data_IF_148363855932
#
_entry.id   IF_148363855932
#
_cell.length_a   1.000
_cell.length_b   1.000
_cell.length_c   1.000
_cell.angle_alpha   90.00
_cell.angle_beta   90.00
_cell.angle_gamma   90.00
#
_symmetry.space_group_name_H-M   'P 1'
#
loop_
_entity.id
_entity.type
_entity.pdbx_description
1 polymer ?
#
# COMPACT_ATOMS: atom_id res chain seq x y z
N UNK A 1 -23.41 70.45 -23.74
CA UNK A 1 -22.71 68.99 -23.22
C UNK A 1 -22.09 67.73 -23.83
N UNK A 2 -20.86 67.64 -23.77
CA UNK A 2 -20.22 66.96 -24.44
C UNK A 2 -20.36 65.11 -24.05
N UNK A 3 -20.43 64.22 -25.15
CA UNK A 3 -20.41 62.71 -24.40
C UNK A 3 -19.80 62.32 -24.26
N UNK A 4 -19.49 60.90 -23.58
CA UNK A 4 -18.83 59.45 -23.51
C UNK A 4 -17.85 59.83 -23.64
N UNK A 5 -16.75 58.75 -22.29
CA UNK A 5 -16.03 58.35 -22.73
C UNK A 5 -16.06 56.78 -21.55
N UNK A 6 -15.74 56.14 -22.38
CA UNK A 6 -15.95 54.06 -22.22
C UNK A 6 -14.54 53.81 -21.22
N UNK A 7 -14.82 53.85 -20.14
CA UNK A 7 -13.50 52.79 -19.54
C UNK A 7 -14.10 51.35 -19.55
N UNK A 8 -13.12 50.55 -19.54
CA UNK A 8 -13.07 49.19 -20.21
C UNK A 8 -12.20 48.66 -18.85
N UNK A 9 -12.81 47.38 -18.34
CA UNK A 9 -11.78 46.37 -17.97
C UNK A 9 -11.37 46.28 -16.61
N UNK A 10 -11.27 45.42 -15.29
CA UNK A 10 -11.01 44.11 -15.51
C UNK A 10 -11.84 43.24 -14.90
N UNK A 11 -12.54 42.32 -15.18
CA UNK A 11 -12.47 41.29 -14.82
C UNK A 11 -11.21 40.22 -14.46
N UNK A 12 -11.20 40.18 -12.87
CA UNK A 12 -10.72 39.46 -12.34
C UNK A 12 -11.19 38.16 -11.99
N UNK A 13 -10.67 37.58 -13.58
CA UNK A 13 -10.47 36.29 -12.98
C UNK A 13 -9.69 35.34 -11.89
N UNK A 14 -9.98 34.92 -10.80
CA UNK A 14 -10.01 34.56 -9.79
C UNK A 14 -9.41 33.35 -10.60
N UNK A 15 -7.65 33.19 -10.79
CA UNK A 15 -6.94 31.89 -10.95
C UNK A 15 -7.37 30.64 -10.14
N UNK A 16 -7.15 29.73 -10.91
CA UNK A 16 -7.19 28.58 -10.75
C UNK A 16 -7.89 28.13 -9.25
N UNK A 17 -8.95 27.54 -9.01
CA UNK A 17 -9.33 26.44 -7.96
C UNK A 17 -7.81 25.29 -7.81
N UNK A 18 -6.64 25.93 -7.16
CA UNK A 18 -6.03 24.35 -6.82
C UNK A 18 -6.42 23.81 -5.49
N UNK A 19 -7.39 22.68 -6.29
CA UNK A 19 -8.08 21.89 -5.26
C UNK A 19 -6.39 20.96 -4.59
N UNK A 20 -6.27 21.56 -3.58
CA UNK A 20 -5.61 21.24 -2.38
C UNK A 20 -5.89 19.71 -2.00
N UNK A 21 -5.00 18.73 -2.48
CA UNK A 21 -5.32 17.60 -2.80
C UNK A 21 -4.67 17.16 -1.29
N UNK A 22 -5.73 16.29 -0.65
CA UNK A 22 -5.44 16.29 0.75
C UNK A 22 -4.23 15.53 0.79
N UNK A 23 -3.49 15.85 1.61
CA UNK A 23 -2.38 14.56 2.03
C UNK A 23 -2.32 13.31 2.86
N UNK A 24 -2.65 12.48 1.87
CA UNK A 24 -3.05 11.04 2.66
C UNK A 24 -1.54 10.95 3.67
N UNK A 25 -1.37 10.39 5.17
CA UNK A 25 -0.15 10.36 5.51
C UNK A 25 0.39 8.48 5.12
N UNK A 26 1.37 8.14 4.88
CA UNK A 26 1.84 7.09 4.50
C UNK A 26 2.54 6.13 5.72
N UNK A 27 1.60 5.63 6.93
CA UNK A 27 1.40 4.82 7.66
C UNK A 27 1.59 3.69 8.03
N UNK A 28 2.38 2.49 8.36
CA UNK A 28 2.32 1.09 8.53
C UNK A 28 1.91 0.28 9.63
N UNK A 29 1.22 -0.60 9.57
CA UNK A 29 1.15 -1.66 11.10
C UNK A 29 1.96 -1.98 11.63
N UNK A 30 2.54 -2.42 12.34
CA UNK A 30 3.63 -3.23 13.09
C UNK A 30 2.87 -4.66 13.22
N UNK A 31 1.80 -5.11 13.15
CA UNK A 31 1.08 -6.25 13.35
C UNK A 31 0.00 -6.76 12.83
N UNK A 32 -0.17 -7.90 12.38
CA UNK A 32 -1.56 -8.51 11.80
C UNK A 32 -2.69 -8.41 12.78
N UNK A 33 -2.51 -7.96 13.53
CA UNK A 33 -3.62 -7.65 14.61
C UNK A 33 -4.23 -6.46 14.45
N UNK A 34 -5.52 -6.19 14.24
CA UNK A 34 -6.18 -5.07 13.53
C UNK A 34 -6.65 -4.06 14.77
N UNK A 35 -6.30 -4.00 16.06
CA UNK A 35 -6.05 -2.69 16.74
C UNK A 35 -4.74 -2.28 16.69
N UNK A 36 -3.69 -2.55 16.12
CA UNK A 36 -2.41 -2.93 16.04
C UNK A 36 -1.77 -1.38 16.00
N UNK A 37 -0.52 -0.96 16.70
CA UNK A 37 0.15 0.26 16.33
C UNK A 37 0.46 0.22 14.96
N UNK A 38 0.33 1.65 14.33
CA UNK A 38 0.97 2.15 13.00
C UNK A 38 1.85 3.11 13.54
N UNK A 39 3.00 3.10 12.11
CA UNK A 39 3.97 3.88 12.73
C UNK A 39 4.36 4.31 11.30
N UNK A 40 5.14 5.61 11.38
CA UNK A 40 5.84 5.47 9.89
C UNK A 40 6.86 4.71 9.50
N UNK A 41 7.48 5.33 7.98
CA UNK A 41 8.17 4.42 7.21
C UNK A 41 9.42 4.64 8.20
N UNK A 42 10.30 5.75 8.52
CA UNK A 42 11.20 6.08 8.79
C UNK A 42 11.61 4.99 9.94
N UNK A 43 10.04 4.60 11.08
CA UNK A 43 10.24 3.71 12.27
C UNK A 43 10.25 2.56 11.96
N UNK A 44 9.27 2.08 10.81
CA UNK A 44 9.10 0.74 10.55
C UNK A 44 10.56 0.23 9.98
N UNK A 45 11.33 0.78 9.07
CA UNK A 45 12.75 0.84 8.69
C UNK A 45 13.99 0.56 9.80
N UNK A 46 13.64 1.53 11.55
CA UNK A 46 14.45 1.19 12.03
C UNK A 46 14.09 0.07 13.01
N UNK A 47 13.05 -0.74 13.17
CA UNK A 47 12.28 -1.30 13.65
C UNK A 47 12.77 -2.70 13.37
N UNK A 48 13.52 -2.77 11.49
CA UNK A 48 13.61 -3.96 10.51
C UNK A 48 15.02 -4.00 10.88
N UNK A 49 15.61 -2.97 11.08
CA UNK A 49 17.14 -2.91 11.48
C UNK A 49 17.56 -3.26 12.62
N UNK A 50 17.21 -3.36 13.64
CA UNK A 50 17.06 -3.31 14.82
C UNK A 50 16.80 -4.78 15.55
N UNK A 51 16.34 -5.77 14.26
CA UNK A 51 15.94 -7.00 14.54
C UNK A 51 17.29 -7.99 14.58
N UNK A 52 17.11 -9.21 15.46
CA UNK A 52 18.35 -9.95 15.38
C UNK A 52 18.09 -10.97 14.60
N UNK A 53 18.76 -11.00 13.75
CA UNK A 53 19.04 -12.10 12.11
C UNK A 53 19.04 -13.60 12.90
N UNK A 54 17.85 -13.90 13.81
CA UNK A 54 17.35 -15.28 13.60
C UNK A 54 17.44 -15.93 12.56
N UNK A 55 18.42 -17.35 12.16
CA UNK A 55 18.03 -18.18 11.27
C UNK A 55 16.45 -18.66 11.18
N UNK A 56 15.63 -17.74 10.25
CA UNK A 56 14.05 -18.01 10.19
C UNK A 56 13.83 -18.81 9.15
N UNK A 57 14.00 -20.12 8.84
CA UNK A 57 13.62 -20.78 7.91
C UNK A 57 12.41 -21.39 7.94
N UNK A 58 11.34 -21.11 9.27
CA UNK A 58 10.39 -21.80 9.97
C UNK A 58 9.42 -20.38 10.04
N UNK A 59 9.47 -19.12 9.31
CA UNK A 59 7.69 -18.69 9.20
C UNK A 59 7.39 -18.96 7.63
N UNK A 60 6.10 -19.47 8.40
CA UNK A 60 5.40 -19.85 7.57
C UNK A 60 4.13 -18.58 7.42
N UNK A 61 3.84 -18.11 6.21
CA UNK A 61 2.74 -16.90 5.87
C UNK A 61 1.75 -17.27 6.15
N UNK A 62 1.01 -16.55 7.29
CA UNK A 62 -0.77 -16.60 7.39
C UNK A 62 -1.53 -16.40 6.12
N UNK A 63 -2.45 -17.67 6.20
CA UNK A 63 -3.39 -17.14 4.49
C UNK A 63 -3.93 -15.34 4.50
N UNK A 64 -4.42 -14.87 3.29
CA UNK A 64 -4.18 -13.89 3.10
C UNK A 64 -5.75 -13.34 3.53
N UNK A 65 -6.65 -13.72 3.63
CA UNK A 65 -7.60 -13.40 4.94
C UNK A 65 -7.69 -13.29 5.90
N UNK A 66 -6.56 -13.60 6.50
CA UNK A 66 -6.61 -13.41 8.24
C UNK A 66 -5.95 -11.99 8.48
N UNK A 67 -5.14 -11.44 7.15
CA UNK A 67 -4.59 -10.27 7.74
C UNK A 67 -5.60 -9.32 7.58
N UNK A 68 -5.95 -8.00 8.08
CA UNK A 68 -6.89 -6.72 8.37
C UNK A 68 -7.32 -6.02 6.75
N UNK A 69 -5.86 -5.63 6.18
CA UNK A 69 -5.90 -4.08 5.43
C UNK A 69 -4.70 -5.00 4.54
N UNK A 70 -5.03 -3.88 3.61
CA UNK A 70 -3.37 -4.37 1.97
C UNK A 70 -2.45 -3.42 2.61
N UNK A 71 -2.57 -3.03 3.49
CA UNK A 71 -1.23 -2.15 4.85
C UNK A 71 -0.69 -3.02 4.98
N UNK A 72 -1.21 -4.34 5.64
CA UNK A 72 -0.75 -5.31 6.37
C UNK A 72 0.48 -5.93 5.19
N UNK A 73 -0.66 -6.26 3.66
CA UNK A 73 0.34 -7.37 3.20
C UNK A 73 1.12 -6.30 2.77
N UNK A 74 1.09 -5.10 2.66
CA UNK A 74 2.28 -4.26 1.93
C UNK A 74 3.71 -4.23 3.17
N UNK A 75 3.24 -3.69 4.07
CA UNK A 75 3.65 -4.01 5.41
C UNK A 75 4.36 -5.51 5.99
N UNK A 76 4.32 -6.64 5.61
CA UNK A 76 4.66 -7.60 5.54
C UNK A 76 5.59 -7.63 4.71
N UNK A 77 5.53 -7.03 3.59
CA UNK A 77 6.01 -7.76 2.24
C UNK A 77 7.22 -6.64 2.22
N UNK A 78 7.72 -5.85 2.77
CA UNK A 78 8.57 -4.55 2.49
C UNK A 78 9.59 -4.60 4.03
N UNK A 79 8.89 -4.44 5.02
CA UNK A 79 8.82 -4.14 6.36
C UNK A 79 8.66 -4.88 7.72
N UNK A 80 8.22 -6.16 7.31
CA UNK A 80 7.68 -7.09 8.46
C UNK A 80 6.50 -6.78 9.22
N UNK A 81 5.82 -7.88 9.70
CA UNK A 81 5.01 -7.81 11.09
C UNK A 81 5.25 -8.73 11.69
N UNK A 82 4.49 -8.64 13.16
CA UNK A 82 4.41 -9.19 14.41
C UNK A 82 6.28 -10.07 14.56
N UNK A 83 7.21 -8.73 14.00
CA UNK A 83 9.04 -9.10 14.77
C UNK A 83 8.73 -10.15 13.73
N UNK A 84 8.31 -10.63 12.88
CA UNK A 84 9.06 -11.03 11.48
C UNK A 84 9.45 -10.27 10.23
N UNK A 85 10.55 -10.86 9.65
CA UNK A 85 11.45 -10.20 8.70
C UNK A 85 10.38 -9.89 7.84
N UNK A 86 10.63 -8.76 6.97
CA UNK A 86 9.84 -8.47 5.56
C UNK A 86 10.35 -9.93 4.38
N UNK A 87 9.05 -10.40 3.88
CA UNK A 87 8.84 -11.09 2.57
C UNK A 87 9.90 -11.01 1.93
N UNK A 88 10.16 -9.62 1.05
CA UNK A 88 11.02 -9.45 -0.09
C UNK A 88 12.51 -10.01 0.71
N UNK A 89 12.90 -9.61 1.78
CA UNK A 89 14.23 -10.11 2.32
C UNK A 89 14.25 -11.20 2.85
N UNK A 90 13.42 -12.35 3.03
CA UNK A 90 13.24 -13.75 2.85
C UNK A 90 13.39 -14.55 2.21
N UNK A 91 12.69 -13.98 0.72
CA UNK A 91 13.18 -14.49 -0.30
C UNK A 91 14.28 -14.25 -1.02
N UNK A 92 15.33 -13.22 -0.56
CA UNK A 92 16.64 -12.79 -0.91
C UNK A 92 17.77 -13.99 -0.22
N UNK A 93 17.17 -14.32 1.02
CA UNK A 93 17.99 -14.68 2.16
C UNK A 93 17.85 -16.36 1.66
N UNK A 94 16.75 -17.29 1.73
CA UNK A 94 16.19 -18.54 2.03
C UNK A 94 15.60 -18.89 0.31
N UNK A 95 15.66 -18.15 -0.45
CA UNK A 95 15.49 -18.73 -2.12
C UNK A 95 14.70 -19.38 -2.08
N UNK A 96 14.43 -20.61 -2.67
CA UNK A 96 13.71 -21.59 -3.34
C UNK A 96 13.21 -22.34 -2.62
N UNK A 97 13.68 -22.92 -1.51
CA UNK A 97 12.96 -23.85 -0.54
C UNK A 97 11.63 -22.69 0.45
N UNK A 98 12.54 -21.69 0.61
CA UNK A 98 11.18 -21.47 1.39
C UNK A 98 10.12 -20.94 0.35
N UNK A 99 10.18 -20.28 -0.81
CA UNK A 99 9.36 -20.32 -2.05
C UNK A 99 8.58 -21.22 -1.49
N UNK A 100 8.94 -22.66 -1.73
CA UNK A 100 8.13 -23.78 -2.24
C UNK A 100 6.63 -23.81 -1.10
N UNK A 101 7.71 -23.76 0.19
CA UNK A 101 7.09 -23.78 1.28
C UNK A 101 5.65 -23.00 1.53
N UNK A 102 5.86 -21.48 1.13
CA UNK A 102 4.99 -20.69 1.16
C UNK A 102 4.26 -20.58 -0.42
N UNK A 103 4.28 -21.45 -1.29
CA UNK A 103 3.97 -21.06 -2.59
C UNK A 103 3.02 -20.72 -2.66
N UNK A 104 1.55 -21.11 -2.45
CA UNK A 104 0.01 -20.44 -2.68
C UNK A 104 -0.10 -19.07 -1.66
N UNK A 105 0.76 -18.98 -0.81
CA UNK A 105 0.43 -17.81 0.15
C UNK A 105 1.31 -16.79 -0.68
N UNK A 106 2.46 -17.15 -1.14
CA UNK A 106 2.99 -15.98 -1.86
C UNK A 106 2.32 -15.50 -2.93
N UNK A 107 2.30 -16.34 -3.94
CA UNK A 107 1.25 -15.89 -5.10
C UNK A 107 0.16 -15.17 -4.88
N UNK A 108 -0.81 -14.74 -3.94
CA UNK A 108 -2.12 -14.28 -3.74
C UNK A 108 -1.33 -12.83 -3.15
N UNK A 109 -0.55 -12.80 -2.68
CA UNK A 109 0.49 -11.43 -1.94
C UNK A 109 0.91 -10.52 -3.03
N UNK A 110 1.40 -11.31 -3.77
CA UNK A 110 2.33 -10.94 -5.30
C UNK A 110 1.37 -10.52 -6.46
N UNK A 111 0.05 -10.83 -6.01
CA UNK A 111 -0.81 -10.36 -7.01
C UNK A 111 -1.15 -8.88 -6.72
N UNK A 112 -1.25 -8.67 -5.00
CA UNK A 112 -1.63 -7.75 -4.81
C UNK A 112 -0.84 -6.68 -4.57
N UNK A 113 1.05 -7.01 -4.37
CA UNK A 113 1.73 -6.25 -4.58
C UNK A 113 2.08 -5.50 -6.65
N UNK A 114 1.67 -6.76 -7.21
CA UNK A 114 1.96 -6.25 -8.34
C UNK A 114 0.96 -4.75 -8.79
N UNK A 115 -0.25 -5.10 -8.38
CA UNK A 115 -1.45 -4.51 -8.64
C UNK A 115 -0.72 -2.94 -7.75
N UNK A 116 -0.28 -2.75 -7.00
CA UNK A 116 0.20 -1.60 -5.98
C UNK A 116 1.07 -1.01 -7.20
N UNK A 117 1.95 -1.87 -7.62
CA UNK A 117 2.86 -1.02 -8.49
C UNK A 117 2.07 -0.39 -9.63
N UNK A 118 1.46 -1.55 -10.05
CA UNK A 118 0.92 -0.87 -11.62
C UNK A 118 0.01 0.49 -11.02
N UNK A 119 -0.56 0.65 -9.93
CA UNK A 119 -1.21 1.73 -9.87
C UNK A 119 -0.29 2.89 -9.67
N UNK A 120 0.55 2.60 -8.65
CA UNK A 120 2.09 3.28 -8.57
C UNK A 120 2.47 4.14 -10.01
N UNK A 121 2.48 3.14 -11.03
CA UNK A 121 3.03 3.54 -12.09
C UNK A 121 2.03 4.48 -13.20
N UNK A 122 0.47 4.10 -12.73
CA UNK A 122 -0.42 5.32 -13.27
C UNK A 122 -0.37 6.51 -12.55
N UNK A 123 0.14 6.71 -11.28
CA UNK A 123 1.02 8.54 -10.75
C UNK A 123 0.17 8.05 -9.73
N UNK A 124 -0.21 7.49 -9.21
CA UNK A 124 -0.93 7.41 -7.46
C UNK A 124 0.52 7.28 -7.37
N UNK A 125 0.02 8.09 -5.56
CA UNK A 125 1.53 7.55 -4.45
C UNK A 125 0.89 5.99 -3.67
N UNK A 126 1.89 5.68 -2.77
CA UNK A 126 1.55 4.56 -2.97
C UNK A 126 0.25 4.59 -1.30
N UNK A 127 0.22 5.61 -0.71
CA UNK A 127 -0.26 5.93 0.49
C UNK A 127 -1.85 5.65 -0.37
N UNK A 128 -2.37 6.68 -1.58
CA UNK A 128 -3.19 6.00 -2.41
C UNK A 128 -3.80 5.02 -2.41
N UNK A 129 -2.95 4.34 -3.19
CA UNK A 129 -3.30 3.18 -3.83
C UNK A 129 -3.75 1.76 -2.43
N UNK A 130 -2.87 1.96 -1.44
CA UNK A 130 -3.27 1.26 -0.68
C UNK A 130 -4.88 1.59 0.37
N UNK A 131 -4.84 2.97 0.55
CA UNK A 131 -6.40 3.44 0.75
C UNK A 131 -7.58 2.94 -0.06
N UNK A 132 -6.93 3.46 -1.36
CA UNK A 132 -8.23 2.35 -2.71
C UNK A 132 -8.09 1.44 -2.58
N UNK A 133 -6.97 0.09 -2.57
CA UNK A 133 -7.45 -0.73 -2.47
C UNK A 133 -8.76 -1.71 -1.62
N UNK A 134 -8.26 -0.83 -0.16
CA UNK A 134 -8.40 -1.19 1.43
C UNK A 134 -10.44 -0.79 1.24
N UNK A 135 -10.96 0.40 0.77
CA UNK A 135 -11.59 0.92 0.54
C UNK A 135 -12.41 -0.60 -0.53
N UNK A 136 -12.15 -1.01 -2.22
CA UNK A 136 -12.72 -2.15 -2.72
C UNK A 136 -13.17 -3.17 -2.30
N UNK A 137 -11.59 -3.58 -1.16
CA UNK A 137 -12.32 -4.52 -0.41
C UNK A 137 -13.48 -4.60 0.54
N UNK A 138 -13.75 -3.34 1.04
CA UNK A 138 -14.91 -3.08 1.41
C UNK A 138 -14.76 -3.88 3.22
N UNK A 139 -15.73 -4.46 3.09
CA UNK A 139 -16.20 -5.26 5.00
C UNK A 139 -15.89 -7.09 4.23
N UNK A 140 -15.41 -7.17 3.44
CA UNK A 140 -15.07 -8.67 2.75
C UNK A 140 -13.86 -8.35 3.15
N UNK A 141 -13.41 -9.94 3.21
CA UNK A 141 -12.12 -10.14 3.26
C UNK A 141 -10.90 -9.64 2.12
N UNK A 142 -9.46 -9.79 2.54
CA UNK A 142 -8.37 -9.34 1.27
C UNK A 142 -8.74 -10.23 0.23
N UNK A 143 -8.89 -11.37 0.24
CA UNK A 143 -9.54 -12.50 -1.00
C UNK A 143 -9.88 -12.01 -1.47
N UNK A 144 -11.37 -11.13 -1.92
CA UNK A 144 -12.08 -10.76 -2.65
C UNK A 144 -11.24 -9.84 -3.71
N UNK A 145 -10.38 -9.16 -3.47
CA UNK A 145 -9.53 -8.38 -4.31
C UNK A 145 -8.68 -9.43 -5.26
N UNK A 146 -8.74 -10.77 -4.78
CA UNK A 146 -7.74 -11.47 -5.38
C UNK A 146 -8.67 -12.56 -6.55
N UNK A 147 -9.64 -12.95 -5.75
CA UNK A 147 -10.74 -13.98 -6.62
C UNK A 147 -11.59 -13.19 -7.30
N UNK A 148 -12.20 -12.16 -7.00
CA UNK A 148 -12.75 -11.30 -8.28
C UNK A 148 -11.95 -10.71 -8.84
N UNK A 149 -11.78 -10.61 -10.12
CA UNK A 149 -11.04 -9.56 -10.93
C UNK A 149 -11.55 -8.29 -11.29
N UNK A 150 -11.94 -8.17 -10.00
CA UNK A 150 -11.73 -6.42 -9.91
C UNK A 150 -11.00 -5.73 -10.75
N UNK A 151 -9.51 -5.83 -10.45
CA UNK A 151 -8.80 -5.58 -11.47
C UNK A 151 -8.94 -6.07 -12.62
N UNK A 152 -9.69 -5.84 -13.71
CA UNK A 152 -10.13 -6.03 -14.73
C UNK A 152 -8.94 -4.75 -15.47
N UNK A 153 -7.91 -5.58 -15.85
CA UNK A 153 -6.78 -5.08 -16.92
C UNK A 153 -6.71 -6.83 -17.51
N UNK A 154 -7.19 -5.87 -18.75
CA UNK A 154 -6.52 -6.98 -20.22
C UNK A 154 -5.30 -7.00 -20.50
N UNK A 155 -4.77 -8.33 -20.24
CA UNK A 155 -3.51 -8.16 -20.89
C UNK A 155 -3.21 -8.34 -22.27
#
# INVERSE_FOLDING_TARGET
MVRKDKGKEKEETSIDGIRTREIIPFILPTTAEAGGRWVSIAEAVSINLSRPKKNLPYYMLPVLGALPSVHHVYAEWYYGLDGNPPIDLLLKTFGHQWKDDNKARLTRRNFLIEEIKMRESDGFTTAEVLVLLDMLKGTDKLNRLVDVKLLNHAR
#
